data_IF_514687454002
#
_entry.id   IF_514687454002
#
_cell.length_a   1.000
_cell.length_b   1.000
_cell.length_c   1.000
_cell.angle_alpha   90.00
_cell.angle_beta   90.00
_cell.angle_gamma   90.00
#
_symmetry.space_group_name_H-M   'P 1'
#
loop_
_entity.id
_entity.type
_entity.pdbx_description
1 polymer ?
#
# COMPACT_ATOMS: atom_id res chain seq x y z
N UNK A 1 -9.51 20.82 -15.29
CA UNK A 1 -7.88 20.50 -16.08
C UNK A 1 -7.76 19.47 -15.68
N UNK A 2 -7.83 17.78 -16.85
CA UNK A 2 -7.61 17.10 -16.72
C UNK A 2 -5.74 16.57 -16.32
N UNK A 3 -5.48 16.38 -14.83
CA UNK A 3 -3.80 16.44 -14.86
C UNK A 3 -3.79 15.44 -13.70
N UNK A 4 -2.71 14.77 -13.46
CA UNK A 4 -2.37 13.76 -12.44
C UNK A 4 -1.06 14.92 -11.66
N UNK A 5 -2.03 14.95 -10.56
CA UNK A 5 -1.00 15.98 -9.39
C UNK A 5 0.04 14.71 -8.53
N UNK A 6 1.43 15.67 -8.53
CA UNK A 6 1.80 15.05 -7.13
C UNK A 6 1.83 15.67 -6.19
N UNK A 7 1.68 15.24 -4.94
CA UNK A 7 1.02 15.49 -3.58
C UNK A 7 3.10 15.94 -2.93
N UNK A 8 3.96 17.12 -3.26
CA UNK A 8 5.08 17.18 -3.13
C UNK A 8 5.63 17.60 -1.74
N UNK A 9 4.61 18.60 -1.64
CA UNK A 9 4.86 19.56 -0.08
C UNK A 9 3.93 18.72 1.43
N UNK A 10 5.12 18.73 2.27
CA UNK A 10 4.37 18.76 3.69
C UNK A 10 2.55 18.79 3.48
N UNK A 11 2.63 19.97 3.63
CA UNK A 11 0.75 20.22 3.77
C UNK A 11 0.06 19.39 2.86
N UNK A 12 0.69 19.40 1.86
CA UNK A 12 -0.59 18.52 0.47
C UNK A 12 -0.54 17.25 1.39
N UNK A 13 0.60 16.46 1.60
CA UNK A 13 0.53 15.39 2.20
C UNK A 13 -0.07 14.94 3.56
N UNK A 14 -0.41 16.47 4.53
CA UNK A 14 -0.51 16.12 5.65
C UNK A 14 -2.37 16.24 5.20
N UNK A 15 -2.63 16.96 4.15
CA UNK A 15 -3.87 17.07 3.67
C UNK A 15 -4.45 15.97 3.16
N UNK A 16 -3.67 14.58 2.28
CA UNK A 16 -3.81 13.63 1.75
C UNK A 16 -4.76 12.61 2.74
N UNK A 17 -3.75 12.92 3.82
CA UNK A 17 -3.84 11.76 5.04
C UNK A 17 -4.93 12.20 5.57
N UNK A 18 -5.31 13.39 6.24
CA UNK A 18 -6.61 13.52 6.77
C UNK A 18 -7.76 13.34 5.91
N UNK A 19 -7.67 13.23 4.36
CA UNK A 19 -8.91 12.95 3.90
C UNK A 19 -8.73 11.21 3.30
N UNK A 20 -7.93 10.73 3.38
CA UNK A 20 -7.68 9.12 3.46
C UNK A 20 -8.35 8.00 4.88
N UNK A 21 -8.27 9.38 5.58
CA UNK A 21 -8.68 8.33 7.12
C UNK A 21 -9.95 8.43 7.59
N UNK A 22 -10.77 8.66 6.69
CA UNK A 22 -11.96 8.15 6.86
C UNK A 22 -12.43 7.23 5.43
N UNK A 23 -12.00 7.30 4.58
CA UNK A 23 -12.07 6.28 3.02
C UNK A 23 -11.65 5.25 3.59
N UNK A 24 -12.15 3.74 3.49
CA UNK A 24 -11.96 2.26 3.49
C UNK A 24 -10.95 2.30 2.03
N UNK A 25 -11.42 2.65 1.52
CA UNK A 25 -10.68 1.88 -0.17
C UNK A 25 -9.04 2.62 0.12
N UNK A 26 -8.67 3.91 0.42
CA UNK A 26 -7.91 4.86 0.58
C UNK A 26 -6.91 4.54 1.86
N UNK A 27 -7.35 3.51 2.91
CA UNK A 27 -6.69 2.96 4.06
C UNK A 27 -5.22 2.79 4.09
N UNK A 28 -4.63 1.83 2.79
CA UNK A 28 -3.32 1.41 2.48
C UNK A 28 -2.35 2.96 2.32
N UNK A 29 -3.15 3.61 1.29
CA UNK A 29 -2.19 5.43 1.28
C UNK A 29 -2.41 5.66 2.50
N UNK A 30 -3.08 5.40 3.82
CA UNK A 30 -3.46 6.28 4.62
C UNK A 30 -2.19 6.03 5.51
N UNK A 31 -2.20 4.56 5.41
CA UNK A 31 -1.19 4.03 6.50
C UNK A 31 0.34 4.33 5.67
N UNK A 32 0.45 4.18 4.95
CA UNK A 32 1.78 4.95 4.18
C UNK A 32 2.53 6.12 3.94
N UNK A 33 1.44 7.21 4.40
CA UNK A 33 1.50 8.58 4.59
C UNK A 33 1.89 8.56 6.16
N UNK A 34 1.61 7.93 7.02
CA UNK A 34 1.67 8.00 8.56
C UNK A 34 3.61 7.86 8.75
N UNK A 35 3.96 8.69 9.22
CA UNK A 35 5.33 8.82 9.57
C UNK A 35 5.79 8.26 10.04
N UNK A 36 6.89 7.69 9.36
CA UNK A 36 7.89 6.48 9.66
C UNK A 36 9.00 7.31 9.70
N UNK A 37 9.80 6.73 10.78
CA UNK A 37 11.22 7.08 11.74
C UNK A 37 12.08 6.80 10.53
N UNK A 38 12.13 6.34 9.46
CA UNK A 38 13.28 5.69 8.63
C UNK A 38 12.66 6.33 6.94
N UNK A 39 13.86 6.40 6.64
CA UNK A 39 13.91 7.25 5.06
C UNK A 39 13.18 6.73 4.15
N UNK A 40 12.18 6.66 3.76
CA UNK A 40 11.09 5.97 3.16
C UNK A 40 10.95 7.08 1.82
N UNK A 41 11.32 6.90 0.49
CA UNK A 41 11.20 7.79 -0.87
C UNK A 41 9.83 7.77 -1.21
N UNK A 42 8.34 8.01 -0.57
CA UNK A 42 7.10 7.98 -0.85
C UNK A 42 6.89 8.91 -1.83
N UNK A 43 6.41 9.28 -2.91
CA UNK A 43 6.10 9.84 -3.60
C UNK A 43 5.03 9.11 -3.81
N UNK A 44 3.56 10.43 -3.94
CA UNK A 44 1.55 10.91 -3.92
C UNK A 44 1.22 11.46 -5.01
N UNK A 45 0.49 10.28 -5.86
CA UNK A 45 -0.61 10.99 -7.13
C UNK A 45 -1.40 10.61 -6.70
N UNK A 46 -2.30 11.54 -7.67
CA UNK A 46 -4.17 11.57 -7.30
C UNK A 46 -4.24 12.10 -8.55
N UNK A 47 -5.41 11.91 -9.27
CA UNK A 47 -6.31 11.92 -10.16
C UNK A 47 -7.24 11.26 -10.11
N UNK A 48 -8.24 12.36 -10.67
CA UNK A 48 -7.85 13.76 -11.15
C UNK A 48 -8.02 14.82 -10.49
N UNK A 49 -6.99 15.62 -10.60
CA UNK A 49 -6.28 16.80 -10.19
C UNK A 49 -7.72 17.08 -8.82
N UNK A 50 -8.90 17.93 -9.31
CA UNK A 50 -9.97 18.63 -9.05
C UNK A 50 -10.88 17.83 -7.89
N UNK A 51 -11.09 16.63 -8.50
CA UNK A 51 -11.43 15.65 -7.57
C UNK A 51 -10.90 14.03 -7.80
N UNK A 52 -10.03 13.90 -6.67
CA UNK A 52 -9.02 12.83 -6.94
C UNK A 52 -10.02 11.58 -7.07
N UNK A 53 -10.04 10.58 -7.60
CA UNK A 53 -11.22 9.39 -7.65
C UNK A 53 -10.08 8.02 -7.90
N UNK A 54 -8.57 8.23 -8.37
CA UNK A 54 -7.73 7.20 -7.84
C UNK A 54 -6.29 7.64 -7.40
N UNK A 55 -5.63 6.74 -6.78
CA UNK A 55 -4.88 7.41 -6.13
C UNK A 55 -3.35 6.42 -6.13
N UNK A 56 -2.21 6.85 -6.18
CA UNK A 56 -0.87 6.23 -7.03
C UNK A 56 -0.24 6.10 -5.54
N UNK A 57 0.39 5.65 -5.13
CA UNK A 57 1.69 5.63 -4.04
C UNK A 57 2.87 4.80 -4.40
N UNK A 58 4.29 5.79 -4.57
CA UNK A 58 5.09 4.94 -5.42
C UNK A 58 6.00 5.58 -4.16
N UNK A 59 6.75 3.68 -3.49
CA UNK A 59 7.34 3.67 -2.62
C UNK A 59 8.89 3.06 -3.33
N UNK A 60 9.91 3.99 -3.49
CA UNK A 60 11.35 3.24 -3.68
C UNK A 60 12.41 3.62 -2.34
N UNK A 61 12.53 2.56 -2.33
CA UNK A 61 13.43 2.00 -1.24
C UNK A 61 15.22 1.41 -1.45
N UNK A 62 16.18 1.68 -0.99
CA UNK A 62 17.55 0.99 -1.58
C UNK A 62 17.56 -0.30 -1.42
N UNK A 63 17.72 -1.06 -2.79
CA UNK A 63 17.92 -2.80 -2.79
C UNK A 63 16.51 -3.46 -3.05
N UNK A 64 15.35 -2.66 -3.07
CA UNK A 64 14.31 -3.65 -3.03
C UNK A 64 13.62 -3.27 -4.34
N UNK A 65 12.90 -3.81 -5.13
CA UNK A 65 11.96 -3.87 -6.14
C UNK A 65 10.94 -2.47 -5.63
N UNK A 66 10.82 -1.37 -6.50
CA UNK A 66 9.59 -0.31 -6.44
C UNK A 66 8.46 -1.07 -5.74
N UNK A 67 7.76 -0.29 -4.92
CA UNK A 67 6.31 -0.41 -4.52
C UNK A 67 5.10 0.26 -4.96
N UNK A 68 4.20 0.09 -6.04
CA UNK A 68 2.92 0.92 -6.25
C UNK A 68 1.74 0.61 -5.57
N UNK A 69 1.12 1.17 -4.60
CA UNK A 69 0.12 1.16 -4.25
C UNK A 69 -0.84 2.20 -4.93
N UNK A 70 -2.19 1.52 -5.36
CA UNK A 70 -3.04 2.12 -6.52
C UNK A 70 -4.53 1.84 -5.73
N UNK A 71 -5.39 3.24 -5.70
CA UNK A 71 -6.27 2.93 -4.82
C UNK A 71 -7.28 3.75 -5.47
N UNK A 72 -8.69 3.53 -5.32
CA UNK A 72 -9.60 4.32 -5.86
C UNK A 72 -10.31 4.81 -4.79
N UNK A 73 -11.32 5.71 -5.21
CA UNK A 73 -12.18 6.63 -4.41
C UNK A 73 -13.71 6.45 -4.47
N UNK A 74 -14.11 5.65 -3.56
CA UNK A 74 -15.93 5.65 -4.16
C UNK A 74 -16.07 4.58 -4.92
N UNK A 75 -17.27 4.48 -5.35
CA UNK A 75 -17.52 2.83 -5.37
C UNK A 75 -18.04 2.79 -7.68
N UNK A 76 -17.53 4.13 -8.17
CA UNK A 76 -17.68 4.30 -9.11
C UNK A 76 -16.45 4.30 -10.53
N UNK A 77 -16.76 2.90 -10.62
CA UNK A 77 -15.17 2.45 -11.39
C UNK A 77 -15.85 3.22 -12.66
N UNK A 78 -14.27 3.88 -13.17
CA UNK A 78 -14.38 3.94 -14.81
C UNK A 78 -12.99 3.50 -15.34
N UNK A 79 -13.46 2.77 -16.05
CA UNK A 79 -12.00 1.93 -16.93
C UNK A 79 -11.26 2.73 -17.45
N UNK A 80 -11.79 3.88 -18.08
CA UNK A 80 -10.82 5.06 -18.97
C UNK A 80 -10.37 5.73 -18.35
N UNK A 81 -10.64 6.03 -17.44
CA UNK A 81 -10.45 7.29 -16.66
C UNK A 81 -9.36 6.63 -15.69
N UNK A 82 -9.36 5.14 -15.50
CA UNK A 82 -8.62 4.53 -14.88
C UNK A 82 -7.22 4.40 -15.59
N UNK A 83 -7.46 3.81 -16.34
CA UNK A 83 -6.21 3.74 -17.53
C UNK A 83 -5.66 5.57 -17.98
N UNK A 84 -6.23 5.76 -18.29
CA UNK A 84 -5.68 7.76 -18.53
C UNK A 84 -4.68 7.73 -17.16
N UNK A 85 -5.15 7.65 -15.97
CA UNK A 85 -4.71 7.77 -14.90
C UNK A 85 -3.22 7.14 -14.90
N UNK A 86 -3.39 5.67 -15.20
CA UNK A 86 -1.83 4.46 -15.13
C UNK A 86 -0.79 5.01 -15.83
N UNK A 87 -1.49 5.44 -17.16
CA UNK A 87 -0.49 6.22 -18.17
C UNK A 87 0.24 7.35 -17.82
N UNK A 88 -0.99 8.41 -17.57
CA UNK A 88 0.30 9.89 -17.11
C UNK A 88 1.05 9.21 -15.96
N UNK A 89 0.45 8.29 -14.95
CA UNK A 89 1.54 8.10 -13.27
C UNK A 89 2.72 6.93 -14.50
N UNK A 90 2.64 6.56 -15.23
CA UNK A 90 3.81 5.63 -15.75
C UNK A 90 4.54 6.91 -16.77
N UNK A 91 4.37 7.75 -17.55
CA UNK A 91 4.55 8.82 -17.98
C UNK A 91 5.45 9.34 -17.28
N UNK A 92 4.85 9.74 -16.35
CA UNK A 92 5.09 10.97 -15.24
C UNK A 92 6.31 10.34 -14.04
N UNK A 93 6.19 9.35 -13.64
CA UNK A 93 7.37 8.38 -12.75
C UNK A 93 8.78 7.79 -13.69
N UNK A 94 8.11 7.42 -14.96
CA UNK A 94 9.44 6.63 -15.96
C UNK A 94 9.31 5.23 -15.30
N UNK A 95 8.74 5.06 -14.56
CA UNK A 95 8.83 3.48 -13.85
C UNK A 95 9.09 2.52 -14.51
N UNK A 96 8.44 2.19 -15.38
CA UNK A 96 8.46 0.92 -16.54
C UNK A 96 9.35 0.64 -17.03
N UNK A 97 10.29 2.26 -17.90
CA UNK A 97 11.52 2.35 -18.37
C UNK A 97 12.98 2.12 -17.30
N UNK A 98 12.25 2.39 -16.18
CA UNK A 98 13.88 2.82 -15.27
C UNK A 98 13.99 1.43 -14.69
N UNK A 99 13.02 0.44 -14.18
CA UNK A 99 13.13 -0.26 -13.16
C UNK A 99 13.29 -2.07 -13.74
N UNK A 100 13.75 -2.85 -13.53
CA UNK A 100 13.74 -4.29 -14.26
C UNK A 100 12.55 -5.19 -13.27
N UNK A 101 12.30 -4.87 -12.05
CA UNK A 101 11.08 -5.08 -11.37
C UNK A 101 10.14 -4.85 -10.63
N UNK A 102 8.78 -4.66 -10.63
CA UNK A 102 8.02 -3.16 -10.08
C UNK A 102 7.12 -4.08 -9.42
N UNK A 103 6.55 -3.72 -8.23
CA UNK A 103 5.42 -4.39 -7.57
C UNK A 103 4.30 -3.60 -7.62
N UNK A 104 3.01 -3.99 -7.44
CA UNK A 104 1.91 -3.60 -7.57
C UNK A 104 0.95 -4.45 -6.84
N UNK A 105 0.09 -3.07 -5.92
CA UNK A 105 -0.85 -3.45 -5.09
C UNK A 105 -2.05 -2.72 -5.63
N UNK A 106 -3.37 -3.45 -5.55
CA UNK A 106 -4.11 -3.01 -6.14
C UNK A 106 -5.78 -3.56 -5.44
N UNK A 107 -6.68 -3.53 -5.91
CA UNK A 107 -8.03 -4.37 -5.49
C UNK A 107 -7.94 -4.63 -6.81
N UNK A 108 -8.55 -5.70 -6.58
CA UNK A 108 -8.11 -7.32 -7.72
C UNK A 108 -9.13 -6.74 -9.18
N UNK A 109 -9.84 -5.52 -9.56
CA UNK A 109 -10.29 -5.00 -10.55
C UNK A 109 -8.84 -4.51 -11.04
N UNK A 110 -8.51 -3.39 -10.68
CA UNK A 110 -7.38 -2.50 -11.25
C UNK A 110 -6.30 -3.24 -11.54
N UNK A 111 -5.78 -4.60 -10.58
CA UNK A 111 -5.09 -5.25 -10.66
C UNK A 111 -5.02 -6.29 -12.33
N UNK A 112 -6.55 -6.24 -12.60
CA UNK A 112 -6.18 -7.04 -13.86
C UNK A 112 -6.42 -5.85 -15.45
N UNK A 113 -6.49 -4.39 -14.81
CA UNK A 113 -6.19 -3.81 -16.08
C UNK A 113 -4.79 -3.22 -15.80
N UNK A 114 -4.23 -3.03 -14.55
CA UNK A 114 -2.74 -2.81 -14.43
C UNK A 114 -2.06 -4.12 -15.37
N UNK A 115 -1.99 -5.01 -14.67
CA UNK A 115 -1.69 -6.49 -15.87
C UNK A 115 -2.05 -6.77 -17.18
N UNK A 116 -3.24 -5.76 -17.87
CA UNK A 116 -3.32 -5.68 -19.20
C UNK A 116 -2.18 -4.98 -19.70
N UNK A 117 -2.53 -3.34 -18.92
CA UNK A 117 -1.85 -2.31 -19.81
C UNK A 117 -0.34 -2.28 -19.78
N UNK A 118 0.26 -3.33 -18.75
CA UNK A 118 1.91 -3.21 -18.27
C UNK A 118 2.25 -4.41 -19.94
N UNK A 119 1.45 -5.22 -20.04
CA UNK A 119 1.63 -6.39 -21.45
C UNK A 119 1.52 -6.06 -22.22
N UNK A 120 0.27 -5.37 -22.78
CA UNK A 120 0.00 -4.94 -23.80
C UNK A 120 0.41 -3.51 -24.59
N UNK A 121 0.26 -2.70 -23.55
CA UNK A 121 0.99 -1.25 -23.97
C UNK A 121 2.77 -1.12 -23.56
N UNK A 122 2.72 -1.65 -22.40
CA UNK A 122 4.28 -1.42 -22.49
C UNK A 122 5.27 -2.70 -22.50
N UNK A 123 4.71 -3.92 -22.78
CA UNK A 123 5.81 -5.02 -23.67
C UNK A 123 6.17 -5.98 -22.47
N UNK A 124 6.02 -5.34 -21.36
CA UNK A 124 6.46 -6.03 -20.35
C UNK A 124 5.88 -7.78 -19.93
N UNK A 125 6.10 -8.26 -19.02
CA UNK A 125 6.02 -9.78 -18.76
C UNK A 125 5.21 -9.54 -17.27
N UNK A 126 3.94 -10.25 -16.86
CA UNK A 126 3.32 -9.91 -15.62
C UNK A 126 4.33 -10.96 -14.91
N UNK A 127 4.54 -10.55 -13.54
CA UNK A 127 5.25 -11.21 -12.39
C UNK A 127 4.14 -12.32 -11.66
N UNK A 128 4.02 -13.00 -10.63
CA UNK A 128 3.23 -13.92 -9.51
C UNK A 128 2.23 -13.11 -9.47
N UNK A 129 0.80 -13.27 -9.21
CA UNK A 129 0.04 -12.53 -8.86
C UNK A 129 -0.17 -12.98 -7.10
N UNK A 130 -0.14 -12.82 -6.34
CA UNK A 130 -0.87 -12.71 -4.86
C UNK A 130 -2.02 -11.88 -4.08
N UNK A 131 -2.99 -12.60 -3.57
CA UNK A 131 -4.13 -12.08 -3.33
C UNK A 131 -4.06 -11.88 -1.83
N UNK A 132 -4.46 -10.83 -1.40
CA UNK A 132 -4.26 -10.40 0.42
C UNK A 132 -5.61 -9.66 0.80
N UNK A 133 -5.96 -10.43 2.21
CA UNK A 133 -6.93 -10.02 2.60
C UNK A 133 -6.51 -9.06 3.70
N UNK A 134 -7.13 -7.96 3.48
CA UNK A 134 -7.10 -6.62 4.28
C UNK A 134 -8.15 -6.30 5.42
N UNK A 135 -7.43 -6.34 6.56
CA UNK A 135 -8.32 -6.23 7.44
C UNK A 135 -8.25 -5.07 8.34
N UNK A 136 -9.51 -4.26 8.29
CA UNK A 136 -9.98 -2.62 9.26
C UNK A 136 -10.66 -2.39 10.39
N UNK A 137 -10.19 -2.06 11.41
CA UNK A 137 -10.70 -1.61 12.57
C UNK A 137 -10.71 -0.15 12.54
N UNK A 138 -11.95 0.26 13.04
CA UNK A 138 -11.73 1.61 13.35
C UNK A 138 -10.99 1.98 14.81
N UNK A 139 -10.99 3.40 15.69
CA UNK A 139 -10.45 3.45 16.89
C UNK A 139 -11.26 2.91 17.82
N UNK A 140 -13.06 3.49 17.68
CA UNK A 140 -13.91 2.82 18.17
C UNK A 140 -13.87 1.11 18.66
N UNK A 141 -13.76 0.50 17.81
CA UNK A 141 -13.66 -1.10 17.26
C UNK A 141 -12.31 -1.63 17.76
N UNK A 142 -11.18 -0.41 18.14
CA UNK A 142 -9.94 -1.50 18.62
C UNK A 142 -10.14 -0.99 20.23
N UNK A 143 -10.88 -0.15 20.46
CA UNK A 143 -10.82 0.60 21.99
C UNK A 143 -12.00 -0.40 22.62
N UNK A 144 -13.15 -1.12 21.48
CA UNK A 144 -13.74 -2.39 22.24
C UNK A 144 -13.60 -3.41 22.48
N UNK A 145 -12.24 -3.89 21.17
CA UNK A 145 -11.91 -5.19 21.32
C UNK A 145 -10.54 -5.21 22.70
N UNK A 146 -9.89 -4.26 22.94
CA UNK A 146 -8.77 -3.96 24.20
C UNK A 146 -9.98 -4.15 25.24
N UNK A 147 -10.97 -4.39 25.65
CA UNK A 147 -11.77 -4.63 26.39
C UNK A 147 -12.82 -5.95 26.93
N UNK A 148 -12.17 -6.80 25.56
CA UNK A 148 -12.20 -8.24 26.27
C UNK A 148 -11.03 -9.09 26.33
N UNK A 149 -11.58 -9.07 28.08
CA UNK A 149 -10.50 -9.93 27.91
C UNK A 149 -9.44 -11.22 27.80
N UNK A 150 -8.65 -10.95 27.61
CA UNK A 150 -7.54 -11.78 26.82
C UNK A 150 -6.27 -12.15 27.88
N UNK A 151 -6.34 -13.33 28.50
CA UNK A 151 -6.00 -13.78 29.95
C UNK A 151 -4.86 -14.51 29.02
N UNK A 152 -3.62 -14.16 29.15
CA UNK A 152 -2.47 -15.31 28.58
C UNK A 152 -2.36 -16.88 29.36
N UNK A 153 -1.99 -17.31 28.71
CA UNK A 153 -2.21 -18.67 29.14
C UNK A 153 -1.14 -19.14 30.32
N UNK A 154 -1.29 -20.08 31.14
CA UNK A 154 -0.43 -20.22 32.35
C UNK A 154 0.76 -20.91 31.13
N UNK A 155 2.26 -20.01 31.43
CA UNK A 155 3.35 -20.36 31.30
C UNK A 155 4.43 -19.29 30.04
N UNK A 156 3.12 -18.11 29.91
CA UNK A 156 3.51 -17.33 28.74
C UNK A 156 3.27 -15.75 29.45
N UNK A 157 4.57 -15.30 29.02
CA UNK A 157 4.77 -13.66 29.27
C UNK A 157 4.51 -12.56 28.31
N UNK A 158 4.04 -11.88 28.26
CA UNK A 158 3.83 -10.41 27.45
C UNK A 158 4.94 -9.47 27.55
N UNK A 159 5.47 -9.42 26.83
CA UNK A 159 7.04 -8.44 26.90
C UNK A 159 7.19 -7.72 25.57
N UNK A 160 7.92 -6.71 25.36
CA UNK A 160 8.29 -5.91 24.65
C UNK A 160 9.46 -6.21 23.59
N UNK A 161 9.07 -6.60 22.18
CA UNK A 161 10.42 -6.97 20.92
C UNK A 161 11.86 -6.11 21.45
N UNK A 162 12.22 -7.00 21.40
CA UNK A 162 14.00 -6.00 21.11
C UNK A 162 14.65 -6.64 20.04
N UNK A 163 15.74 -6.03 19.89
CA UNK A 163 16.51 -6.40 18.24
C UNK A 163 16.80 -7.87 18.33
N UNK A 164 17.35 -8.20 19.19
CA UNK A 164 17.47 -10.25 19.22
C UNK A 164 16.43 -10.66 18.78
N UNK A 165 15.19 -10.38 19.17
CA UNK A 165 13.84 -11.20 18.60
C UNK A 165 14.00 -10.73 16.95
N UNK A 166 14.64 -9.82 16.26
CA UNK A 166 14.19 -9.78 14.62
C UNK A 166 14.61 -10.63 14.23
N UNK A 167 15.54 -11.34 14.13
CA UNK A 167 16.14 -12.46 13.78
C UNK A 167 15.45 -13.37 13.63
N UNK A 168 14.76 -14.03 14.90
CA UNK A 168 14.46 -14.33 15.18
C UNK A 168 12.90 -14.54 13.88
N UNK A 169 12.14 -13.73 14.17
CA UNK A 169 11.14 -13.34 13.48
C UNK A 169 11.54 -13.24 11.92
N UNK A 170 12.13 -13.02 11.34
CA UNK A 170 12.83 -12.72 10.13
C UNK A 170 12.77 -14.14 9.49
N UNK A 171 13.52 -15.36 10.52
CA UNK A 171 14.19 -16.65 9.72
C UNK A 171 11.87 -17.22 9.75
N UNK A 172 11.44 -16.98 11.14
CA UNK A 172 9.81 -17.77 10.76
C UNK A 172 8.86 -17.06 10.20
N UNK A 173 9.44 -15.60 9.27
CA UNK A 173 8.50 -15.21 8.29
C UNK A 173 8.35 -15.60 7.17
N UNK A 174 9.83 -16.06 6.94
CA UNK A 174 10.15 -16.50 5.69
C UNK A 174 9.71 -17.77 5.22
N UNK A 175 9.86 -18.86 6.65
CA UNK A 175 10.00 -20.26 6.77
C UNK A 175 8.71 -20.93 6.68
N UNK A 176 7.75 -20.40 6.22
CA UNK A 176 6.19 -21.09 6.60
C UNK A 176 6.18 -21.67 7.83
N UNK A 177 6.70 -21.71 8.97
CA UNK A 177 6.86 -22.13 9.75
C UNK A 177 5.47 -21.94 10.96
N UNK A 178 4.23 -22.82 11.46
CA UNK A 178 3.18 -22.51 12.06
C UNK A 178 3.75 -22.00 13.29
N UNK A 179 3.05 -20.79 13.63
CA UNK A 179 3.16 -19.94 14.91
C UNK A 179 3.08 -20.74 16.74
N UNK A 180 1.76 -21.37 15.86
CA UNK A 180 2.39 -22.52 17.22
C UNK A 180 3.12 -23.46 17.65
N UNK A 181 4.32 -23.24 17.00
CA UNK A 181 5.68 -24.08 17.34
C UNK A 181 6.58 -22.84 17.78
N UNK A 182 6.23 -21.67 17.82
CA UNK A 182 7.14 -20.82 18.55
C UNK A 182 6.63 -21.65 20.34
N UNK A 183 8.11 -22.10 20.92
CA UNK A 183 7.76 -22.29 22.16
C UNK A 183 9.05 -21.15 23.32
#
# INVERSE_FOLDING_TARGET
>A
MIMLKEHSTPQEKQKAFEMSQNTPDLLLIHAALFPAPYERQVKLFAYPFSTPTYWFLLNIQKNTAPFVVVAQDGDSYDKNTFLTALKLFSVKTRILESEEQIEFGAEAHLMHEIAKFVMQEEGHRPGIRHEHHVFYMTPDQMARVQKVECSLPYGFEESNLKLEDAEEVFIHSECKQPVELIR
#
